data_IF_697780263304
#
_entry.id   IF_697780263304
#
_cell.length_a   1.000
_cell.length_b   1.000
_cell.length_c   1.000
_cell.angle_alpha   90.00
_cell.angle_beta   90.00
_cell.angle_gamma   90.00
#
_symmetry.space_group_name_H-M   'P 1'
#
loop_
_entity.id
_entity.type
_entity.pdbx_description
1 polymer ?
#
# COMPACT_ATOMS: atom_id res chain seq x y z
N UNK A 1 -3.53 -15.20 -3.12
CA UNK A 1 -4.13 -14.68 -4.25
C UNK A 1 -5.46 -13.45 -3.91
N UNK A 2 -5.44 -12.96 -4.30
CA UNK A 2 -6.29 -11.91 -3.81
C UNK A 2 -7.46 -11.75 -4.76
N UNK A 3 -9.02 -11.83 -4.48
CA UNK A 3 -10.15 -11.99 -5.18
C UNK A 3 -11.23 -11.17 -4.93
N UNK A 4 -11.63 -10.05 -5.57
CA UNK A 4 -12.28 -9.17 -5.73
C UNK A 4 -13.73 -9.77 -6.29
N UNK A 5 -14.69 -10.17 -6.08
CA UNK A 5 -15.56 -10.20 -6.85
C UNK A 5 -17.45 -9.35 -6.41
N UNK A 6 -17.35 -8.71 -7.72
CA UNK A 6 -18.56 -7.26 -7.15
C UNK A 6 -19.22 -6.42 -6.40
N UNK A 7 -17.52 -6.16 -5.78
CA UNK A 7 -17.66 -5.08 -4.71
C UNK A 7 -18.35 -4.23 -5.06
N UNK A 8 -19.56 -3.53 -3.95
CA UNK A 8 -20.50 -2.11 -4.10
C UNK A 8 -20.08 -1.62 -2.62
N UNK A 9 -20.13 -0.12 -3.05
CA UNK A 9 -19.86 0.84 -1.93
C UNK A 9 -20.83 2.31 -2.25
N UNK A 10 -21.15 2.88 -1.39
CA UNK A 10 -22.22 3.55 -1.46
C UNK A 10 -21.79 4.51 0.03
N UNK A 11 -21.67 6.23 0.04
CA UNK A 11 -21.61 6.86 1.18
C UNK A 11 -23.50 7.73 0.76
N UNK A 12 -23.99 7.18 1.90
CA UNK A 12 -25.48 8.08 1.58
C UNK A 12 -26.24 7.83 -0.06
N UNK A 13 -26.17 8.81 -0.74
CA UNK A 13 -27.16 8.35 -1.95
C UNK A 13 -25.71 8.63 -2.82
N UNK A 14 -24.36 8.76 -2.67
CA UNK A 14 -23.19 8.74 -3.89
C UNK A 14 -22.52 7.31 -4.08
N UNK A 15 -22.95 6.32 -5.08
CA UNK A 15 -22.58 5.47 -4.84
C UNK A 15 -20.80 5.47 -5.92
N UNK A 16 -20.26 4.88 -4.96
CA UNK A 16 -18.23 5.76 -4.91
C UNK A 16 -17.81 4.31 -5.73
N UNK A 17 -18.12 2.71 -5.32
CA UNK A 17 -17.82 1.35 -6.02
C UNK A 17 -19.23 1.18 -6.58
N UNK A 18 -19.33 0.60 -7.37
CA UNK A 18 -20.49 0.06 -8.62
C UNK A 18 -20.57 -1.35 -8.55
N UNK A 19 -19.17 -1.71 -9.19
CA UNK A 19 -19.04 -3.18 -9.28
C UNK A 19 -17.97 -3.32 -9.72
N UNK A 20 -16.92 -3.38 -8.68
CA UNK A 20 -15.90 -3.60 -8.93
C UNK A 20 -15.32 -5.28 -8.16
N UNK A 21 -14.90 -5.63 -9.70
CA UNK A 21 -14.28 -7.26 -9.81
C UNK A 21 -12.52 -7.15 -9.97
N UNK A 22 -12.12 -7.74 -9.57
CA UNK A 22 -10.33 -7.94 -9.41
C UNK A 22 -9.54 -9.13 -9.12
N UNK A 23 -9.09 -9.74 -10.29
CA UNK A 23 -8.35 -10.78 -9.39
C UNK A 23 -6.86 -10.26 -9.93
N UNK A 24 -5.77 -11.49 -8.54
CA UNK A 24 -4.71 -10.86 -8.82
C UNK A 24 -4.03 -12.53 -8.65
N UNK A 25 -2.88 -12.57 -9.22
CA UNK A 25 -2.31 -13.63 -9.94
C UNK A 25 -0.68 -13.49 -8.77
N UNK A 26 0.20 -14.46 -7.98
CA UNK A 26 1.44 -14.31 -7.09
C UNK A 26 2.47 -13.37 -7.88
N UNK A 27 2.66 -12.52 -7.10
CA UNK A 27 3.65 -11.75 -7.73
C UNK A 27 3.82 -10.60 -8.92
N UNK A 28 2.48 -10.17 -9.03
CA UNK A 28 1.94 -9.62 -9.86
C UNK A 28 2.22 -8.02 -9.67
N UNK A 29 2.63 -7.05 -9.89
CA UNK A 29 2.81 -5.64 -9.94
C UNK A 29 1.71 -4.80 -10.72
N UNK A 30 0.49 -4.55 -10.05
CA UNK A 30 -1.28 -4.06 -10.40
C UNK A 30 -0.70 -2.61 -10.62
N UNK A 31 -1.00 -1.76 -11.51
CA UNK A 31 -1.17 -0.26 -11.55
C UNK A 31 -3.20 -0.12 -11.55
N UNK A 32 -3.57 1.34 -10.25
CA UNK A 32 -4.94 1.00 -10.32
C UNK A 32 -4.83 2.94 -10.83
N UNK A 33 -4.76 3.54 -11.89
CA UNK A 33 -5.02 5.04 -12.29
C UNK A 33 -6.35 5.43 -12.23
N UNK A 34 -6.42 6.86 -11.97
CA UNK A 34 -7.35 7.26 -11.75
C UNK A 34 -7.70 8.63 -10.88
N UNK A 35 -8.86 9.58 -11.25
CA UNK A 35 -8.84 10.74 -10.53
C UNK A 35 -8.75 10.54 -9.01
N UNK A 36 -8.84 11.86 -8.54
CA UNK A 36 -8.78 11.80 -6.75
C UNK A 36 -10.22 11.63 -6.50
N UNK A 37 -10.61 10.69 -5.55
CA UNK A 37 -12.12 11.03 -4.95
C UNK A 37 -12.77 9.70 -6.10
N UNK A 38 -12.50 9.55 -7.09
CA UNK A 38 -12.59 8.06 -7.95
C UNK A 38 -13.23 6.74 -6.86
N UNK A 39 -12.93 6.51 -6.26
CA UNK A 39 -12.52 5.32 -5.41
C UNK A 39 -11.61 4.45 -4.67
N UNK A 40 -10.45 4.81 -5.17
CA UNK A 40 -8.97 4.06 -4.76
C UNK A 40 -8.95 3.45 -3.46
N UNK A 41 -8.85 4.59 -2.77
CA UNK A 41 -8.42 4.51 -1.31
C UNK A 41 -10.15 4.03 -1.08
N UNK A 42 -10.80 3.95 -1.22
CA UNK A 42 -12.40 3.17 -0.89
C UNK A 42 -12.31 1.95 -0.89
N UNK A 43 -11.53 1.33 -2.50
CA UNK A 43 -11.54 -0.08 -2.50
C UNK A 43 -10.52 -0.23 -1.65
N UNK A 44 -8.97 0.03 -1.28
CA UNK A 44 -7.99 -0.82 -0.67
C UNK A 44 -8.50 -0.95 0.75
N UNK A 45 -9.44 0.06 1.76
CA UNK A 45 -10.13 0.18 2.79
C UNK A 45 -10.93 -0.84 3.42
N UNK A 46 -11.71 -1.34 1.77
CA UNK A 46 -12.57 -2.75 1.98
C UNK A 46 -11.89 -3.94 1.50
N UNK A 47 -10.34 -3.94 1.28
CA UNK A 47 -9.73 -5.32 1.00
C UNK A 47 -9.05 -5.55 2.42
N UNK A 48 -8.29 -4.27 3.20
CA UNK A 48 -8.05 -4.77 4.30
C UNK A 48 -8.64 -4.67 5.69
N UNK A 49 -9.89 -4.84 5.26
CA UNK A 49 -10.96 -5.19 6.01
C UNK A 49 -11.56 -3.52 7.05
N UNK A 50 -11.06 -2.96 6.31
CA UNK A 50 -11.29 -0.93 7.53
C UNK A 50 -12.40 -0.77 7.38
N UNK A 51 -13.42 -1.01 5.85
CA UNK A 51 -14.31 -0.94 5.71
C UNK A 51 -15.13 -1.52 5.00
N UNK A 52 -16.34 -1.80 5.33
CA UNK A 52 -17.39 -2.91 4.85
C UNK A 52 -18.25 -2.51 3.82
N UNK A 53 -17.97 -3.64 2.70
CA UNK A 53 -18.50 -3.44 1.23
C UNK A 53 -20.34 -3.22 1.61
N UNK A 54 -20.93 -3.17 0.73
CA UNK A 54 -22.36 -3.02 1.06
C UNK A 54 -23.02 -3.94 0.07
N UNK A 55 -21.84 -4.47 -0.77
CA UNK A 55 -22.61 -5.85 -1.22
C UNK A 55 -21.26 -6.55 -2.03
N UNK A 56 -20.75 -7.46 -2.29
CA UNK A 56 -19.40 -8.65 -3.27
C UNK A 56 -19.10 -9.09 -1.71
N UNK A 57 -17.48 -9.85 -2.39
CA UNK A 57 -17.36 -10.63 -1.77
C UNK A 57 -15.29 -10.10 -1.48
N UNK A 58 -14.77 -10.04 -0.50
CA UNK A 58 -13.21 -10.13 -0.41
C UNK A 58 -13.00 -11.56 -0.30
N UNK A 59 -11.79 -12.58 -0.88
CA UNK A 59 -11.38 -13.44 -0.38
C UNK A 59 -9.79 -13.14 -1.01
N UNK A 60 -8.87 -13.92 0.57
CA UNK A 60 -7.93 -13.91 0.20
C UNK A 60 -7.22 -15.40 0.63
N UNK A 61 -6.49 -16.07 0.00
CA UNK A 61 -5.97 -17.59 0.80
C UNK A 61 -5.69 -17.57 1.58
N UNK A 62 -5.68 -18.60 2.80
CA UNK A 62 -5.19 -18.62 4.09
C UNK A 62 -4.00 -18.39 4.38
N UNK A 63 -3.05 -18.23 3.48
CA UNK A 63 -1.80 -17.93 3.82
C UNK A 63 -1.28 -16.54 3.34
N UNK A 64 -2.13 -15.68 2.77
CA UNK A 64 -1.73 -14.67 2.22
C UNK A 64 -1.85 -13.46 3.67
N UNK A 65 -1.36 -12.80 3.42
CA UNK A 65 -0.85 -11.38 4.97
C UNK A 65 -0.76 -9.90 4.03
N UNK A 66 -2.12 -9.48 4.11
CA UNK A 66 -1.66 -7.87 3.61
C UNK A 66 -0.86 -7.12 4.32
N UNK A 67 -0.32 -6.13 3.69
CA UNK A 67 0.39 -5.00 3.99
C UNK A 67 -0.46 -3.93 2.84
N UNK A 68 -0.53 -2.38 4.16
CA UNK A 68 -0.90 -1.13 3.34
C UNK A 68 -0.85 0.12 3.83
N UNK A 69 -0.50 0.60 2.74
CA UNK A 69 -0.08 2.11 2.74
C UNK A 69 -1.37 2.62 2.39
N UNK A 70 -2.53 2.98 2.97
CA UNK A 70 -3.61 3.70 2.84
C UNK A 70 -3.39 5.05 3.38
N UNK A 71 -3.62 6.46 2.53
CA UNK A 71 -3.74 7.93 3.30
C UNK A 71 -2.60 7.67 3.64
N UNK A 72 -2.59 8.87 4.70
CA UNK A 72 -1.80 8.94 5.58
C UNK A 72 -1.19 8.09 6.53
N UNK A 73 -0.21 7.04 7.15
CA UNK A 73 -0.01 6.57 8.39
C UNK A 73 -0.31 7.33 9.75
N UNK A 74 -0.61 6.73 10.53
CA UNK A 74 -0.83 6.96 12.21
C UNK A 74 0.21 6.61 12.44
N UNK A 75 1.27 7.65 12.76
CA UNK A 75 2.25 6.82 14.01
C UNK A 75 2.21 7.70 15.32
N UNK A 76 2.50 7.01 16.05
CA UNK A 76 3.03 7.67 17.45
C UNK A 76 3.75 9.43 17.65
N UNK A 77 3.17 9.65 17.67
CA UNK A 77 4.01 11.29 16.78
C UNK A 77 5.29 11.53 18.00
N UNK A 78 5.26 11.64 19.11
CA UNK A 78 6.18 11.55 20.19
C UNK A 78 7.25 10.51 20.38
N UNK A 79 7.02 9.32 19.61
CA UNK A 79 8.03 8.25 20.05
C UNK A 79 9.13 8.17 18.26
N UNK A 80 10.25 7.46 17.88
CA UNK A 80 11.01 7.15 17.09
C UNK A 80 10.10 6.26 16.07
N UNK A 81 10.88 6.48 14.94
CA UNK A 81 10.84 5.62 13.82
C UNK A 81 10.59 4.04 14.33
N UNK A 82 12.01 3.83 14.60
CA UNK A 82 11.55 2.54 15.02
C UNK A 82 10.98 1.89 16.44
N UNK A 83 10.75 2.17 17.43
CA UNK A 83 9.57 2.04 18.38
C UNK A 83 8.42 2.22 17.76
N UNK A 84 8.22 2.57 16.59
CA UNK A 84 7.06 3.12 15.92
C UNK A 84 7.11 1.78 15.50
N UNK A 85 7.59 1.07 15.02
CA UNK A 85 8.03 -0.40 14.11
C UNK A 85 7.95 -1.89 14.78
N UNK A 86 8.64 -1.23 15.82
CA UNK A 86 8.24 -2.37 16.98
C UNK A 86 7.32 -2.64 17.73
N UNK A 87 6.20 -1.67 18.22
CA UNK A 87 4.78 -1.60 18.47
C UNK A 87 4.00 -1.62 17.31
N UNK A 88 4.10 -1.75 16.10
CA UNK A 88 3.23 -2.65 15.39
C UNK A 88 3.80 -3.51 14.96
N UNK A 89 5.09 -3.77 14.86
CA UNK A 89 5.11 -5.22 14.77
C UNK A 89 5.07 -6.18 15.79
N UNK A 90 4.55 -5.69 16.88
CA UNK A 90 3.80 -6.94 18.14
C UNK A 90 2.80 -7.32 17.81
N UNK A 91 1.99 -6.43 17.36
CA UNK A 91 0.93 -7.24 16.55
C UNK A 91 0.73 -8.68 16.20
N UNK A 92 1.34 -8.72 15.55
CA UNK A 92 1.09 -9.86 14.63
C UNK A 92 1.72 -11.19 14.64
N UNK A 93 2.98 -10.61 15.76
CA UNK A 93 4.21 -11.46 15.76
C UNK A 93 5.01 -12.14 14.69
N UNK A 94 4.90 -11.17 13.75
CA UNK A 94 5.97 -11.33 12.39
C UNK A 94 6.81 -10.35 12.44
N UNK A 95 7.27 -9.29 13.14
CA UNK A 95 8.44 -8.32 13.20
C UNK A 95 9.88 -8.94 12.59
N UNK A 96 10.01 -8.52 11.75
CA UNK A 96 11.40 -9.28 11.35
C UNK A 96 12.34 -8.05 11.44
N UNK A 97 13.40 -7.78 12.87
CA UNK A 97 14.06 -6.32 12.89
C UNK A 97 15.13 -6.53 12.01
N UNK A 98 16.15 -7.00 11.78
CA UNK A 98 17.41 -6.87 10.94
C UNK A 98 16.89 -6.32 9.51
N UNK A 99 15.30 -6.85 9.00
CA UNK A 99 14.73 -6.25 7.34
C UNK A 99 14.04 -5.29 7.86
N UNK A 100 13.28 -5.33 8.88
CA UNK A 100 13.26 -3.56 8.81
C UNK A 100 14.31 -2.57 9.25
N UNK A 101 15.33 -2.78 9.51
CA UNK A 101 16.28 -1.87 9.68
C UNK A 101 17.08 -1.62 8.08
N UNK A 102 17.33 -2.91 7.41
CA UNK A 102 17.72 -2.70 6.07
C UNK A 102 16.54 -1.70 5.22
N UNK A 103 15.25 -2.42 5.61
CA UNK A 103 14.43 -1.09 4.96
C UNK A 103 14.46 0.36 5.12
N UNK A 104 14.64 0.52 6.71
CA UNK A 104 14.66 2.22 6.94
C UNK A 104 15.78 2.65 5.96
N UNK A 105 17.09 2.14 5.99
CA UNK A 105 18.33 2.88 5.48
C UNK A 105 18.30 2.79 3.80
N UNK A 106 17.32 1.60 3.44
CA UNK A 106 17.03 1.66 1.88
C UNK A 106 16.53 2.92 1.62
N UNK A 107 15.79 3.92 2.55
CA UNK A 107 14.98 5.00 2.49
C UNK A 107 15.76 6.48 2.98
N UNK A 108 17.38 5.85 3.19
CA UNK A 108 17.38 6.85 3.67
C UNK A 108 17.33 7.53 5.66
N UNK A 109 16.37 6.52 6.03
CA UNK A 109 16.17 6.71 7.27
C UNK A 109 16.94 5.92 8.35
N UNK A 110 17.74 6.24 9.31
CA UNK A 110 18.33 5.99 10.01
C UNK A 110 17.36 5.44 11.66
N UNK A 111 17.54 4.19 11.40
CA UNK A 111 16.60 3.21 12.46
C UNK A 111 17.29 3.52 14.16
N UNK A 112 18.02 4.48 14.12
CA UNK A 112 18.81 4.74 15.33
C UNK A 112 18.62 6.13 15.56
N UNK A 113 17.77 6.67 15.12
CA UNK A 113 17.54 8.44 15.13
C UNK A 113 16.97 8.47 16.34
N UNK A 114 17.23 9.21 16.72
CA UNK A 114 15.99 9.25 18.47
C UNK A 114 15.03 10.51 17.88
N UNK A 115 14.91 11.17 16.76
CA UNK A 115 14.44 12.20 16.30
C UNK A 115 12.62 11.61 16.52
N UNK A 116 11.74 12.10 16.85
CA UNK A 116 9.85 11.53 17.53
C UNK A 116 9.75 11.90 15.84
N UNK A 117 8.96 11.11 15.28
CA UNK A 117 8.49 10.89 14.04
C UNK A 117 7.38 12.44 14.23
N UNK A 118 6.96 12.78 15.26
CA UNK A 118 5.94 14.33 14.95
C UNK A 118 7.25 15.27 14.33
N UNK A 119 8.29 14.86 14.23
CA UNK A 119 9.24 16.16 13.89
C UNK A 119 9.99 15.40 12.02
N UNK A 120 9.36 14.55 12.13
CA UNK A 120 9.93 13.82 10.40
C UNK A 120 9.01 15.17 9.36
N UNK A 121 9.73 14.91 8.02
CA UNK A 121 9.19 15.90 7.04
C UNK A 121 7.88 14.74 6.47
N UNK A 122 6.76 15.51 5.81
CA UNK A 122 6.09 14.18 5.04
C UNK A 122 6.35 13.59 4.35
N UNK A 123 7.36 13.79 3.61
CA UNK A 123 8.55 12.43 3.01
C UNK A 123 8.95 11.54 3.59
N UNK A 124 9.63 11.68 4.66
CA UNK A 124 9.89 11.07 6.16
C UNK A 124 8.84 10.16 6.31
N UNK A 125 7.75 10.50 6.99
CA UNK A 125 6.36 9.97 7.08
C UNK A 125 6.23 8.96 6.01
N UNK A 126 5.74 9.10 5.00
CA UNK A 126 5.71 8.48 3.62
C UNK A 126 6.59 7.54 3.47
N UNK A 127 7.57 7.33 3.68
CA UNK A 127 8.99 6.51 3.42
C UNK A 127 8.73 5.49 4.44
N UNK A 128 8.41 6.04 5.85
CA UNK A 128 8.21 5.29 7.23
C UNK A 128 7.23 4.14 7.17
N UNK A 129 5.91 4.94 6.53
CA UNK A 129 4.19 3.96 6.12
C UNK A 129 5.00 3.22 5.14
N UNK A 130 5.47 2.98 3.71
CA UNK A 130 6.02 2.39 3.08
C UNK A 130 6.91 1.05 3.81
N UNK A 131 7.90 1.64 4.76
CA UNK A 131 8.97 0.29 5.28
C UNK A 131 7.31 -0.55 6.04
N UNK A 132 6.64 0.19 7.13
CA UNK A 132 5.05 -0.43 7.90
C UNK A 132 4.60 -1.55 7.06
N UNK A 133 4.46 -0.87 5.68
CA UNK A 133 3.63 -2.23 4.37
C UNK A 133 3.96 -2.80 4.39
N UNK A 134 5.65 -3.36 4.69
CA UNK A 134 6.48 -4.59 3.82
C UNK A 134 7.29 -5.03 5.01
N UNK A 135 7.27 -4.65 6.14
CA UNK A 135 8.30 -5.13 6.89
C UNK A 135 8.25 -6.47 7.64
N UNK A 136 6.84 -6.64 7.94
CA UNK A 136 6.73 -8.23 8.33
C UNK A 136 6.33 -9.40 7.25
N UNK A 137 7.18 -9.27 5.95
CA UNK A 137 7.24 -10.34 4.91
C UNK A 137 5.37 -10.50 4.43
N UNK A 138 4.81 -9.41 4.55
CA UNK A 138 3.56 -9.49 3.50
C UNK A 138 3.91 -9.78 2.18
N UNK A 139 2.83 -10.80 1.28
CA UNK A 139 2.90 -11.27 0.11
C UNK A 139 2.07 -10.66 -0.61
N UNK A 140 0.63 -9.72 0.11
CA UNK A 140 -0.07 -8.81 -1.24
C UNK A 140 0.19 -7.62 -0.52
N UNK A 141 0.54 -6.54 -1.32
CA UNK A 141 1.01 -5.46 -0.49
C UNK A 141 0.27 -4.15 -1.74
N UNK A 142 -0.67 -3.35 -0.70
CA UNK A 142 -1.70 -2.39 -0.95
C UNK A 142 -1.11 -1.12 -1.07
N UNK A 143 -0.52 0.14 -1.85
CA UNK A 143 -0.15 1.09 -2.09
C UNK A 143 -1.14 2.40 -2.14
N UNK A 144 -1.66 3.29 -1.47
CA UNK A 144 -2.37 4.38 -2.00
C UNK A 144 -1.42 5.46 -2.31
N UNK A 145 -1.51 6.29 -3.67
CA UNK A 145 -0.59 7.02 -3.79
C UNK A 145 1.12 7.32 -2.59
N UNK A 146 1.89 6.24 -3.00
CA UNK A 146 3.15 5.94 -2.32
C UNK A 146 4.21 7.54 -2.47
N UNK A 147 4.03 7.34 -3.71
CA UNK A 147 5.37 8.52 -4.08
C UNK A 147 5.13 10.02 -4.01
N UNK A 148 3.65 9.94 -3.44
CA UNK A 148 3.02 11.58 -2.95
C UNK A 148 3.98 11.90 -2.09
N UNK A 149 4.83 12.91 -2.15
CA UNK A 149 5.25 14.17 -1.55
C UNK A 149 6.72 13.61 -1.27
N UNK A 150 7.41 12.41 -1.77
CA UNK A 150 8.62 12.18 -2.06
C UNK A 150 9.36 12.68 -2.95
N UNK A 151 10.83 12.81 -2.30
CA UNK A 151 11.43 13.75 -3.58
C UNK A 151 11.72 12.65 -4.81
N UNK A 152 12.79 13.03 -5.89
CA UNK A 152 13.03 12.20 -6.75
C UNK A 152 13.93 10.96 -6.25
N UNK A 153 14.56 11.21 -5.36
CA UNK A 153 15.47 10.08 -4.89
C UNK A 153 14.71 9.03 -3.97
N UNK A 154 14.06 9.21 -3.47
CA UNK A 154 12.94 8.42 -2.61
C UNK A 154 11.66 8.08 -3.45
N UNK A 155 11.51 8.31 -4.68
CA UNK A 155 11.20 7.96 -5.76
C UNK A 155 11.89 6.68 -6.75
N UNK A 156 13.10 6.67 -6.31
CA UNK A 156 13.95 5.45 -7.28
C UNK A 156 14.34 5.21 -5.89
N UNK A 157 14.04 5.12 -4.43
CA UNK A 157 14.16 3.99 -3.69
C UNK A 157 13.06 3.07 -3.58
N UNK A 158 12.13 3.47 -3.78
CA UNK A 158 10.65 3.04 -4.23
C UNK A 158 10.63 1.77 -5.22
N UNK A 159 11.11 2.44 -6.02
CA UNK A 159 11.47 1.72 -7.71
C UNK A 159 12.05 0.37 -6.95
N UNK A 160 13.22 0.47 -6.71
CA UNK A 160 14.37 -0.30 -6.29
C UNK A 160 13.46 -1.58 -5.12
N UNK A 161 12.40 -1.11 -4.17
CA UNK A 161 11.47 -2.18 -3.40
C UNK A 161 11.19 -2.60 -4.40
N UNK A 162 9.69 -2.26 -4.85
CA UNK A 162 9.14 -3.04 -5.89
C UNK A 162 9.66 -3.74 -6.55
N UNK A 163 10.72 -3.78 -7.08
CA UNK A 163 11.66 -4.61 -8.04
C UNK A 163 12.25 -5.53 -7.30
N UNK A 164 12.74 -5.18 -6.18
CA UNK A 164 12.77 -6.50 -4.98
C UNK A 164 11.50 -7.15 -4.66
N UNK A 165 10.94 -6.53 -4.62
CA UNK A 165 8.97 -7.68 -3.44
C UNK A 165 8.64 -8.33 -4.94
N UNK A 166 8.74 -7.71 -6.31
CA UNK A 166 8.73 -8.64 -7.43
C UNK A 166 9.75 -9.98 -7.33
N UNK A 167 11.52 -9.76 -7.29
CA UNK A 167 11.96 -10.72 -7.44
C UNK A 167 11.56 -11.88 -6.29
N UNK A 168 10.98 -11.06 -4.93
CA UNK A 168 10.39 -11.84 -3.48
C UNK A 168 8.89 -12.82 -4.11
N UNK A 169 8.76 -13.00 -5.37
CA UNK A 169 7.64 -13.27 -5.74
C UNK A 169 6.00 -12.81 -4.71
N UNK A 170 6.06 -11.33 -4.39
CA UNK A 170 5.24 -10.72 -3.77
C UNK A 170 3.82 -9.96 -4.59
N UNK A 171 2.84 -9.61 -4.24
CA UNK A 171 1.67 -9.42 -5.20
C UNK A 171 1.71 -7.87 -4.88
N UNK A 172 1.66 -6.25 -5.72
CA UNK A 172 1.55 -5.58 -5.28
C UNK A 172 0.72 -5.06 -6.26
N UNK A 173 -0.03 -3.72 -5.28
CA UNK A 173 -1.43 -3.29 -6.22
C UNK A 173 -0.99 -1.62 -5.77
N UNK A 174 -0.60 -0.39 -6.96
CA UNK A 174 -0.04 0.51 -6.79
C UNK A 174 -1.25 1.47 -6.91
N UNK A 175 -2.24 2.33 -6.48
CA UNK A 175 -3.24 2.97 -6.85
C UNK A 175 -2.47 4.62 -6.72
N UNK A 176 -2.22 4.71 -7.80
CA UNK A 176 -1.71 6.42 -7.66
C UNK A 176 -2.64 7.21 -9.27
N UNK A 177 -2.27 8.65 -9.29
CA UNK A 177 -3.22 9.52 -10.31
C UNK A 177 -2.23 8.75 -11.58
N UNK A 178 -0.78 9.04 -11.49
CA UNK A 178 -0.26 8.99 -12.98
C UNK A 178 0.76 7.59 -12.32
N UNK A 179 1.51 6.98 -13.75
CA UNK A 179 2.35 5.58 -13.39
C UNK A 179 3.54 6.69 -13.00
N UNK A 180 4.25 5.22 -12.02
CA UNK A 180 5.68 5.86 -11.22
C UNK A 180 6.73 5.54 -12.13
N UNK A 181 7.22 6.39 -12.72
CA UNK A 181 8.35 6.74 -13.68
C UNK A 181 9.67 5.30 -13.05
N UNK A 182 9.79 4.90 -14.34
CA UNK A 182 10.63 3.06 -14.00
C UNK A 182 10.05 2.37 -13.62
N UNK A 183 8.73 2.15 -13.12
CA UNK A 183 8.34 0.97 -13.07
C UNK A 183 7.31 0.52 -14.77
N UNK A 184 7.48 -1.15 -14.61
CA UNK A 184 6.78 -1.75 -15.79
C UNK A 184 5.84 -2.58 -14.74
N UNK A 185 4.66 -2.44 -15.10
CA UNK A 185 3.71 -2.98 -14.10
C UNK A 185 3.08 -4.11 -15.52
N UNK A 186 2.99 -5.32 -14.67
CA UNK A 186 2.53 -6.07 -15.66
C UNK A 186 0.62 -5.99 -15.93
N UNK A 187 0.22 -5.64 -15.53
CA UNK A 187 -1.76 -5.14 -15.66
C UNK A 187 -1.24 -3.67 -15.11
N UNK A 188 -2.39 -2.49 -16.05
CA UNK A 188 -2.86 -1.05 -15.74
C UNK A 188 -4.47 -1.40 -15.85
N UNK A 189 -5.13 -0.89 -14.95
CA UNK A 189 -6.19 -0.63 -14.74
C UNK A 189 -6.43 0.94 -14.32
N UNK A 190 -7.80 1.18 -14.86
CA UNK A 190 -8.58 2.79 -14.76
C UNK A 190 -9.70 2.73 -13.70
N UNK A 191 -9.59 3.14 -12.52
CA UNK A 191 -10.54 3.40 -11.87
C UNK A 191 -11.76 4.51 -12.13
N UNK A 192 -12.91 4.08 -13.08
CA UNK A 192 -13.48 5.28 -13.24
C UNK A 192 -15.38 5.05 -12.85
N UNK A 193 -15.58 5.89 -12.75
CA UNK A 193 -17.44 6.15 -12.51
C UNK A 193 -17.71 4.93 -11.53
N UNK A 194 -16.71 4.62 -10.43
CA UNK A 194 -16.74 3.31 -9.71
C UNK A 194 -16.80 2.01 -10.23
N UNK A 195 -16.39 1.77 -11.35
CA UNK A 195 -15.83 0.48 -11.73
C UNK A 195 -14.37 0.45 -12.21
N UNK A 196 -13.99 -0.57 -12.31
CA UNK A 196 -12.12 -0.86 -12.89
C UNK A 196 -12.66 -1.65 -14.34
N UNK A 197 -11.71 -1.07 -14.91
CA UNK A 197 -11.71 -1.18 -16.70
C UNK A 197 -9.91 -1.36 -16.76
N UNK A 198 -9.66 -2.08 -17.63
CA UNK A 198 -8.54 -2.34 -18.63
C UNK A 198 -7.91 -1.07 -18.88
N UNK A 199 -6.63 -0.51 -18.69
CA UNK A 199 -6.28 0.28 -19.24
C UNK A 199 -5.01 -0.22 -20.53
N UNK A 200 -5.05 0.08 -21.47
CA UNK A 200 -4.18 -0.17 -23.02
C UNK A 200 -2.65 0.18 -22.61
#
# INVERSE_FOLDING_TARGET
>A
MLKVSHVKKSFKKLAVLKDISLETQDGELIHISGVNGCGKSTLFKIIVGILKADSGEIHTDKDDYLGALIENPGFIEYETAWDNLIFLGHFNHRFQPEKTRDLLKAFDLDPDNPQAVGNYSVGMRQKLGITQAVMEGQNIILLDEPTRRIDKEGVQQFVNLLEQLRRENKTVIVASHDEIPGLVYDRRLRMKDGVLLPEE
#
